data_IF_753935313124
#
_entry.id   IF_753935313124
#
_cell.length_a   1.000
_cell.length_b   1.000
_cell.length_c   1.000
_cell.angle_alpha   90.00
_cell.angle_beta   90.00
_cell.angle_gamma   90.00
#
_symmetry.space_group_name_H-M   'P 1'
#
loop_
_entity.id
_entity.type
_entity.pdbx_description
1 polymer ?
#
# COMPACT_ATOMS: atom_id res chain seq x y z
N UNK A 1 -0.34 -1.42 -29.23
CA UNK A 1 -0.91 -3.07 -29.22
C UNK A 1 -1.35 -3.60 -28.07
N UNK A 2 -2.66 -3.69 -27.86
CA UNK A 2 -3.24 -3.62 -26.90
C UNK A 2 -3.18 -5.07 -26.50
N UNK A 3 -2.70 -5.63 -25.46
CA UNK A 3 -2.43 -7.00 -25.38
C UNK A 3 -3.42 -7.43 -24.47
N UNK A 4 -4.62 -8.12 -25.22
CA UNK A 4 -5.68 -8.65 -24.81
C UNK A 4 -5.53 -9.61 -22.99
N UNK A 5 -5.91 -9.07 -22.15
CA UNK A 5 -5.21 -9.62 -21.17
C UNK A 5 -5.86 -11.08 -20.42
N UNK A 6 -5.40 -12.05 -20.09
CA UNK A 6 -6.17 -12.96 -19.66
C UNK A 6 -6.60 -12.82 -18.36
N UNK A 7 -7.89 -13.81 -18.83
CA UNK A 7 -8.68 -13.78 -17.74
C UNK A 7 -8.38 -14.21 -16.45
N UNK A 8 -6.78 -15.15 -16.16
CA UNK A 8 -6.66 -15.85 -15.46
C UNK A 8 -5.87 -14.04 -14.26
N UNK A 9 -5.25 -12.71 -14.94
CA UNK A 9 -4.93 -12.04 -14.38
C UNK A 9 -5.58 -10.97 -13.38
N UNK A 10 -6.95 -10.83 -14.25
CA UNK A 10 -8.20 -10.30 -13.65
C UNK A 10 -9.11 -11.07 -12.26
N UNK A 11 -9.15 -12.23 -12.88
CA UNK A 11 -9.35 -13.30 -11.61
C UNK A 11 -7.96 -13.16 -10.90
N UNK A 12 -7.34 -13.32 -10.69
CA UNK A 12 -5.71 -13.21 -9.35
C UNK A 12 -5.47 -11.55 -8.62
N UNK A 13 -6.02 -10.95 -9.57
CA UNK A 13 -6.20 -9.52 -9.18
C UNK A 13 -7.26 -9.58 -8.39
N UNK A 14 -8.63 -9.56 -8.64
CA UNK A 14 -9.65 -9.61 -8.02
C UNK A 14 -9.58 -10.71 -6.67
N UNK A 15 -9.02 -11.81 -6.46
CA UNK A 15 -9.00 -12.41 -5.52
C UNK A 15 -7.60 -11.79 -4.82
N UNK A 16 -7.05 -11.72 -4.96
CA UNK A 16 -6.23 -10.60 -4.15
C UNK A 16 -6.65 -9.53 -3.50
N UNK A 17 -7.15 -8.53 -4.51
CA UNK A 17 -8.08 -7.71 -3.83
C UNK A 17 -9.23 -7.75 -2.65
N UNK A 18 -9.96 -9.42 -2.62
CA UNK A 18 -10.63 -9.51 -1.80
C UNK A 18 -10.19 -10.25 -0.76
N UNK A 19 -8.86 -11.01 -0.87
CA UNK A 19 -7.83 -10.86 1.11
C UNK A 19 -7.54 -9.92 1.71
N UNK A 20 -7.18 -8.73 0.47
CA UNK A 20 -6.97 -7.20 1.25
C UNK A 20 -7.94 -6.44 2.09
N UNK A 21 -9.12 -6.86 1.22
CA UNK A 21 -10.24 -6.28 1.54
C UNK A 21 -10.91 -6.59 2.72
N UNK A 22 -10.82 -8.13 3.69
CA UNK A 22 -11.44 -8.39 4.52
C UNK A 22 -10.29 -8.32 5.60
N UNK A 23 -9.01 -7.75 5.37
CA UNK A 23 -7.73 -7.35 6.52
C UNK A 23 -8.02 -6.32 7.29
N UNK A 24 -8.12 -6.59 8.39
CA UNK A 24 -8.29 -4.95 9.34
C UNK A 24 -7.41 -5.05 10.69
N UNK A 25 -6.50 -3.90 10.53
CA UNK A 25 -5.77 -3.28 11.61
C UNK A 25 -6.51 -3.40 13.53
N UNK A 26 -6.02 -3.60 14.12
CA UNK A 26 -6.16 -3.29 15.41
C UNK A 26 -6.74 -1.59 15.59
N UNK A 27 -5.76 -1.00 14.48
CA UNK A 27 -5.64 0.77 14.81
C UNK A 27 -5.89 1.26 13.40
N UNK A 28 -5.64 2.07 13.22
CA UNK A 28 -4.83 3.11 12.16
C UNK A 28 -3.92 3.03 11.49
N UNK A 29 -3.58 1.34 11.17
CA UNK A 29 -2.04 1.35 10.67
C UNK A 29 -2.14 0.31 9.57
N UNK A 30 -2.87 0.47 8.66
CA UNK A 30 -2.62 -0.11 7.26
C UNK A 30 -2.70 1.20 6.53
N UNK A 31 -1.60 0.99 5.74
CA UNK A 31 -1.14 2.04 4.43
C UNK A 31 -1.77 1.78 3.47
N UNK A 32 -2.21 2.49 2.47
CA UNK A 32 -2.64 2.46 1.08
C UNK A 32 -1.81 3.27 0.28
N UNK A 33 -1.19 3.04 -0.68
CA UNK A 33 -0.10 4.16 -1.91
C UNK A 33 -0.55 3.56 -3.10
N UNK A 34 -1.27 5.16 -3.44
CA UNK A 34 -0.89 4.40 -5.02
C UNK A 34 -0.32 5.74 -5.92
N UNK A 35 0.35 5.05 -6.55
CA UNK A 35 1.14 5.92 -7.74
C UNK A 35 1.05 5.67 -8.98
N UNK A 36 0.19 7.03 -9.61
CA UNK A 36 -0.01 7.07 -11.03
C UNK A 36 1.53 7.09 -12.08
N UNK A 37 1.18 6.42 -13.19
CA UNK A 37 2.89 6.01 -14.20
C UNK A 37 3.42 7.60 -14.08
N UNK A 38 4.66 7.70 -14.25
CA UNK A 38 4.91 8.80 -15.10
C UNK A 38 5.58 9.74 -13.52
N UNK A 39 5.05 9.56 -12.49
CA UNK A 39 5.03 10.04 -11.15
C UNK A 39 6.73 9.62 -10.66
N UNK A 40 7.83 10.74 -10.05
CA UNK A 40 9.49 10.40 -9.69
C UNK A 40 8.79 9.70 -8.62
N UNK A 41 9.77 8.81 -8.17
CA UNK A 41 10.11 7.97 -7.12
C UNK A 41 10.75 8.53 -6.39
N UNK A 42 11.73 9.75 -6.64
CA UNK A 42 12.54 10.65 -5.41
C UNK A 42 10.90 11.75 -4.77
N UNK A 43 9.84 12.16 -5.62
CA UNK A 43 8.48 12.51 -4.79
C UNK A 43 7.91 11.84 -3.91
N UNK A 44 7.55 10.87 -4.42
CA UNK A 44 6.85 10.06 -3.46
C UNK A 44 7.74 9.60 -1.73
N UNK A 45 9.18 9.46 -2.00
CA UNK A 45 10.15 8.91 -1.06
C UNK A 45 9.96 10.30 -0.04
N UNK A 46 10.24 11.49 -0.66
CA UNK A 46 10.05 12.70 -0.18
C UNK A 46 8.97 13.07 0.78
N UNK A 47 7.47 12.54 -0.09
CA UNK A 47 6.21 12.66 0.70
C UNK A 47 6.46 11.56 1.65
N UNK A 48 6.60 10.54 2.08
CA UNK A 48 6.34 9.57 3.06
C UNK A 48 7.66 9.60 4.13
N UNK A 49 8.51 10.09 4.20
CA UNK A 49 9.67 11.42 5.11
C UNK A 49 8.69 11.92 5.38
N UNK A 50 7.98 12.70 5.03
CA UNK A 50 7.30 14.11 5.88
C UNK A 50 5.92 13.49 6.48
N UNK A 51 4.91 12.04 5.85
CA UNK A 51 4.10 11.35 6.86
C UNK A 51 5.09 10.57 7.83
N UNK A 52 6.13 10.16 7.49
CA UNK A 52 7.05 9.63 9.03
C UNK A 52 7.32 10.63 10.11
N UNK A 53 7.19 11.69 9.59
CA UNK A 53 7.55 13.04 10.84
C UNK A 53 5.94 13.09 11.36
N UNK A 54 4.96 12.97 10.30
CA UNK A 54 3.38 13.46 11.27
C UNK A 54 3.35 12.51 12.19
N UNK A 55 3.39 10.76 11.73
CA UNK A 55 2.96 9.66 12.41
C UNK A 55 3.89 10.05 13.69
N UNK A 56 5.24 10.72 14.05
CA UNK A 56 5.54 10.97 15.70
C UNK A 56 4.44 11.50 16.48
N UNK A 57 3.23 11.92 16.33
CA UNK A 57 2.40 12.90 17.07
C UNK A 57 1.33 11.90 17.35
N UNK A 58 1.40 10.70 16.71
CA UNK A 58 0.85 9.59 17.34
C UNK A 58 0.77 9.27 18.65
N UNK A 59 -0.75 9.11 19.07
CA UNK A 59 -0.66 9.34 21.01
C UNK A 59 -0.50 7.96 21.49
N UNK A 60 -1.07 7.11 20.79
CA UNK A 60 -1.06 5.56 20.91
C UNK A 60 0.88 5.50 20.54
N UNK A 61 1.57 4.74 21.42
CA UNK A 61 2.86 4.32 21.79
C UNK A 61 2.71 2.86 20.42
N UNK A 62 2.15 2.08 20.06
CA UNK A 62 2.00 0.90 19.43
C UNK A 62 1.94 1.42 18.42
N UNK A 63 0.52 2.01 17.97
CA UNK A 63 0.11 2.77 16.83
C UNK A 63 1.26 3.36 15.97
N UNK A 64 1.74 4.52 16.49
CA UNK A 64 2.98 5.24 16.13
C UNK A 64 3.71 4.34 15.56
N UNK A 65 4.71 3.56 16.53
CA UNK A 65 5.74 2.42 15.79
C UNK A 65 5.37 2.09 14.98
N UNK A 66 3.77 1.38 14.76
CA UNK A 66 3.49 0.21 13.55
C UNK A 66 3.40 1.41 11.89
N UNK A 67 2.59 2.12 12.78
CA UNK A 67 2.63 3.36 11.34
C UNK A 67 4.16 3.52 10.93
N UNK A 68 4.57 3.65 11.54
CA UNK A 68 6.47 4.01 11.24
C UNK A 68 7.09 3.17 10.71
N UNK A 69 7.22 1.77 11.24
CA UNK A 69 7.92 0.51 10.60
C UNK A 69 6.99 0.30 9.39
N UNK A 70 5.78 0.82 9.05
CA UNK A 70 4.79 0.67 7.93
C UNK A 70 5.24 1.40 6.82
N UNK A 71 5.77 2.28 7.06
CA UNK A 71 6.58 3.63 6.31
C UNK A 71 7.81 3.63 5.64
N UNK A 72 8.38 2.91 7.16
CA UNK A 72 9.60 2.10 6.82
C UNK A 72 9.69 1.38 5.69
N UNK A 73 8.76 0.51 5.93
CA UNK A 73 8.78 -0.70 4.66
C UNK A 73 8.19 -0.42 3.56
N UNK A 74 7.00 0.42 3.13
CA UNK A 74 6.53 1.08 2.16
C UNK A 74 8.55 1.90 1.23
N UNK A 75 9.02 2.77 1.99
CA UNK A 75 9.97 3.54 1.46
C UNK A 75 11.23 2.07 0.77
N UNK A 76 11.43 1.13 1.62
CA UNK A 76 12.26 0.16 1.12
C UNK A 76 11.61 -0.94 0.41
N UNK A 77 10.61 -0.94 0.22
CA UNK A 77 10.13 -1.65 -0.99
C UNK A 77 10.09 -0.66 -2.31
N UNK A 78 10.07 0.72 -2.34
CA UNK A 78 9.98 1.40 -3.31
C UNK A 78 11.33 1.66 -3.83
N UNK A 79 11.95 1.58 -3.06
CA UNK A 79 13.69 1.72 -3.59
C UNK A 79 14.39 0.44 -4.60
N UNK A 80 13.61 -0.71 -4.57
CA UNK A 80 13.50 -1.59 -5.77
C UNK A 80 13.13 -1.20 -7.01
N UNK A 81 12.38 -0.49 -7.09
CA UNK A 81 11.67 0.21 -8.37
C UNK A 81 12.47 1.58 -9.06
N UNK A 82 13.42 1.39 -10.20
CA UNK A 82 14.00 2.71 -11.07
C UNK A 82 13.37 3.72 -11.38
N UNK A 83 11.82 3.03 -11.43
CA UNK A 83 10.66 4.19 -12.15
C UNK A 83 9.56 3.81 -11.84
N UNK A 84 8.65 4.38 -11.82
CA UNK A 84 7.41 3.85 -11.67
C UNK A 84 6.76 2.90 -12.89
N UNK A 85 6.28 1.75 -12.68
CA UNK A 85 5.62 0.77 -14.22
C UNK A 85 4.87 1.73 -14.76
N UNK A 86 4.41 1.21 -15.85
CA UNK A 86 3.74 2.08 -17.23
C UNK A 86 2.33 2.29 -16.84
N UNK A 87 1.63 1.21 -15.93
CA UNK A 87 0.28 0.94 -15.29
C UNK A 87 -0.05 1.58 -14.27
N UNK A 88 1.49 2.51 -13.58
CA UNK A 88 1.51 2.56 -12.02
C UNK A 88 1.66 1.31 -11.14
N UNK A 89 1.76 1.85 -9.89
CA UNK A 89 2.42 1.36 -8.77
C UNK A 89 1.35 1.21 -7.39
N UNK A 90 1.13 0.19 -6.93
CA UNK A 90 0.20 0.31 -5.88
C UNK A 90 0.68 -0.84 -4.79
N UNK A 91 1.06 -0.27 -3.53
CA UNK A 91 1.62 -0.59 -2.20
C UNK A 91 0.66 -0.79 -1.19
N UNK A 92 0.75 -1.67 -0.42
CA UNK A 92 -0.52 -1.74 0.55
C UNK A 92 0.39 -2.25 1.47
N UNK A 93 0.31 -2.09 2.92
CA UNK A 93 1.70 -2.28 4.41
C UNK A 93 1.13 -1.54 5.53
N UNK A 94 1.02 -2.70 6.27
CA UNK A 94 0.60 -2.11 7.84
C UNK A 94 0.62 -3.48 8.48
N UNK A 95 0.67 -3.05 9.82
CA UNK A 95 0.79 -3.77 11.09
C UNK A 95 -1.24 -4.88 11.04
N UNK A 96 -1.21 -6.27 11.01
CA UNK A 96 -1.88 -6.79 10.90
C UNK A 96 -2.05 -8.14 11.94
N UNK A 97 -3.00 -7.59 13.02
CA UNK A 97 -3.05 -8.90 13.89
C UNK A 97 -2.66 -10.48 13.49
N UNK A 98 -2.08 -10.80 14.66
CA UNK A 98 -1.86 -12.38 14.50
C UNK A 98 -2.75 -13.24 15.58
N UNK A 99 -1.65 -13.95 16.73
CA UNK A 99 -2.61 -14.05 17.90
C UNK A 99 -2.33 -13.31 19.00
N UNK A 100 -3.25 -12.73 19.24
CA UNK A 100 -3.20 -11.47 20.89
C UNK A 100 -2.97 -10.23 20.55
N UNK A 101 -3.14 -9.34 21.37
CA UNK A 101 -2.23 -8.41 21.34
C UNK A 101 -0.86 -8.54 21.16
N UNK A 102 0.31 -7.13 20.75
CA UNK A 102 1.20 -7.16 20.44
C UNK A 102 1.97 -8.34 19.26
N UNK A 103 0.92 -9.01 18.70
CA UNK A 103 2.00 -10.19 18.07
C UNK A 103 1.36 -9.50 16.11
N UNK A 104 1.33 -8.21 16.46
CA UNK A 104 0.90 -8.14 15.00
C UNK A 104 2.15 -8.11 14.04
N UNK A 105 2.28 -8.09 12.70
CA UNK A 105 3.41 -8.98 11.57
C UNK A 105 3.56 -8.05 10.52
N UNK A 106 4.02 -7.15 10.27
CA UNK A 106 3.83 -6.37 8.85
C UNK A 106 3.73 -6.82 7.90
N UNK A 107 3.09 -6.71 7.10
CA UNK A 107 3.12 -7.11 6.00
C UNK A 107 3.28 -6.30 4.65
N UNK A 108 3.65 -6.70 3.39
CA UNK A 108 3.62 -5.54 2.40
C UNK A 108 3.08 -6.43 1.04
N UNK A 109 2.41 -5.74 0.81
CA UNK A 109 1.71 -6.36 -0.93
C UNK A 109 1.69 -4.99 -1.92
N UNK A 110 2.70 -5.66 -2.71
CA UNK A 110 2.71 -5.10 -4.09
C UNK A 110 1.99 -5.52 -5.16
N UNK A 111 1.09 -4.78 -6.05
CA UNK A 111 0.93 -4.79 -6.90
C UNK A 111 0.86 -3.58 -8.03
N UNK A 112 1.16 -4.30 -9.36
CA UNK A 112 1.46 -3.46 -10.69
C UNK A 112 -0.12 -3.49 -11.37
N UNK A 113 -0.86 -2.63 -11.03
CA UNK A 113 -2.44 -2.36 -11.74
C UNK A 113 -2.05 -3.65 -13.27
N UNK A 114 -3.35 -3.86 -13.72
CA UNK A 114 -3.68 -4.02 -15.07
C UNK A 114 -3.18 -3.05 -16.18
N UNK A 115 -4.19 -2.40 -15.52
CA UNK A 115 -4.22 -0.95 -16.67
C UNK A 115 -3.90 0.57 -15.58
N UNK A 116 -3.63 1.42 -16.73
CA UNK A 116 -2.96 2.79 -15.83
C UNK A 116 -3.77 3.26 -14.87
N UNK A 117 -3.56 3.57 -13.40
CA UNK A 117 -4.41 4.35 -12.31
C UNK A 117 -3.83 5.63 -12.64
N UNK A 118 -5.03 6.88 -12.84
CA UNK A 118 -5.08 7.93 -12.45
C UNK A 118 -4.68 8.67 -10.99
N UNK A 119 -4.75 7.86 -10.08
CA UNK A 119 -4.94 8.67 -8.97
C UNK A 119 -3.80 8.15 -8.07
N UNK A 120 -3.74 9.14 -7.49
CA UNK A 120 -2.17 9.10 -6.44
C UNK A 120 -2.98 9.32 -5.42
N UNK A 121 -2.99 8.52 -4.56
CA UNK A 121 -3.38 7.99 -3.10
C UNK A 121 -2.26 7.88 -2.05
N UNK A 122 -2.30 8.40 -0.51
CA UNK A 122 -1.71 7.93 0.41
C UNK A 122 -2.44 8.13 1.10
N UNK A 123 -2.51 6.96 2.32
CA UNK A 123 -4.03 6.76 3.23
C UNK A 123 -3.31 5.54 4.46
N UNK A 124 -3.29 6.18 5.18
CA UNK A 124 -3.32 5.42 6.18
C UNK A 124 -5.06 5.17 6.82
N UNK A 125 -4.55 4.26 7.23
CA UNK A 125 -6.49 3.84 7.73
C UNK A 125 -6.42 2.21 8.65
N UNK A 126 -7.50 2.02 9.52
CA UNK A 126 -7.54 0.62 10.08
C UNK A 126 -7.80 -0.50 8.86
N UNK A 127 -8.29 -0.39 7.71
CA UNK A 127 -8.51 -1.19 6.70
C UNK A 127 -7.52 -0.55 5.17
N UNK A 128 -7.41 -1.30 4.61
CA UNK A 128 -6.53 -1.41 2.89
C UNK A 128 -7.71 -0.79 2.17
N UNK A 129 -7.58 0.23 1.53
CA UNK A 129 -8.76 0.81 0.29
C UNK A 129 -7.95 0.06 -0.99
N UNK A 130 -9.19 -0.67 -0.96
CA UNK A 130 -8.92 -1.70 -2.64
C UNK A 130 -9.93 -1.22 -3.49
N UNK A 131 -10.80 -0.37 -3.44
CA UNK A 131 -11.93 0.01 -3.95
C UNK A 131 -11.68 0.27 -5.39
N UNK A 132 -10.30 1.58 -5.48
CA UNK A 132 -9.38 1.59 -6.20
C UNK A 132 -9.55 1.04 -7.92
N UNK A 133 -8.90 -0.45 -6.81
CA UNK A 133 -8.57 -1.26 -8.14
C UNK A 133 -9.80 -2.80 -8.29
N UNK A 134 -10.80 -2.08 -7.70
CA UNK A 134 -11.47 -2.78 -8.09
C UNK A 134 -12.52 -2.79 -9.54
N UNK A 135 -12.38 -1.92 -10.11
CA UNK A 135 -13.28 -1.57 -11.37
C UNK A 135 -12.11 -2.09 -12.53
N UNK A 136 -11.07 -2.84 -12.50
CA UNK A 136 -10.32 -3.21 -13.65
C UNK A 136 -10.61 -5.03 -13.68
#
# INVERSE_FOLDING_TARGET
MTRKRTSLQKYRLKKALDILANKEGRGTELISLYIPPGRQISEVMAMLRQEYGTASNIKSPSTRKNVQDAIVKVMQRLKLFKQVPETGLVIFCGALPQNGPGSEKIETYVIIPPEPIQIYLYRCDSRFHTEHLREF
#
